data_IF_514208362112
#
_entry.id   IF_514208362112
#
_cell.length_a   1.000
_cell.length_b   1.000
_cell.length_c   1.000
_cell.angle_alpha   90.00
_cell.angle_beta   90.00
_cell.angle_gamma   90.00
#
_symmetry.space_group_name_H-M   'P 1'
#
loop_
_entity.id
_entity.type
_entity.pdbx_description
1 polymer ?
#
# COMPACT_ATOMS: atom_id res chain seq x y z
N UNK A 1 18.85 -6.19 -29.15
CA UNK A 1 18.70 -6.10 -27.92
C UNK A 1 19.59 -4.53 -26.92
N UNK A 2 18.91 -3.84 -26.89
CA UNK A 2 19.33 -2.64 -25.57
C UNK A 2 19.61 -3.37 -24.54
N UNK A 3 20.54 -2.93 -23.48
CA UNK A 3 20.86 -2.98 -22.07
C UNK A 3 19.60 -3.01 -21.30
N UNK A 4 19.56 -4.04 -20.24
CA UNK A 4 17.85 -4.26 -19.27
C UNK A 4 18.23 -4.54 -18.01
N UNK A 5 17.90 -4.24 -16.95
CA UNK A 5 18.37 -4.41 -15.70
C UNK A 5 17.46 -5.45 -14.91
N UNK A 6 17.44 -6.52 -14.71
CA UNK A 6 16.96 -7.41 -14.25
C UNK A 6 16.79 -7.55 -12.63
N UNK A 7 15.72 -7.34 -11.71
CA UNK A 7 15.91 -8.09 -9.98
C UNK A 7 16.13 -9.29 -9.73
N UNK A 8 17.18 -9.45 -9.38
CA UNK A 8 17.03 -10.93 -9.17
C UNK A 8 16.58 -10.90 -7.03
N UNK A 9 15.51 -11.76 -6.82
CA UNK A 9 15.15 -11.28 -5.51
C UNK A 9 15.40 -12.83 -4.71
N UNK A 10 15.32 -12.39 -3.71
CA UNK A 10 15.42 -14.06 -2.88
C UNK A 10 14.05 -14.58 -2.46
N UNK A 11 14.44 -15.99 -3.09
CA UNK A 11 13.01 -16.65 -2.62
C UNK A 11 13.24 -18.04 -1.56
N UNK A 12 13.07 -18.25 -0.33
CA UNK A 12 12.73 -19.48 0.55
C UNK A 12 12.42 -20.23 -0.49
N UNK A 13 13.65 -21.18 -0.87
CA UNK A 13 13.39 -22.81 -1.71
C UNK A 13 12.06 -23.53 -1.42
N UNK A 14 11.77 -23.52 0.05
CA UNK A 14 10.11 -24.05 -0.37
C UNK A 14 8.91 -23.45 -0.68
N UNK A 15 9.18 -22.02 -0.85
CA UNK A 15 7.75 -20.96 -1.39
C UNK A 15 7.90 -20.56 -2.69
N UNK A 16 9.02 -21.54 -3.77
CA UNK A 16 9.00 -21.06 -5.04
C UNK A 16 7.75 -21.05 -5.78
N UNK A 17 7.27 -22.22 -5.69
CA UNK A 17 5.52 -22.15 -6.31
C UNK A 17 4.32 -21.13 -5.41
N UNK A 18 4.82 -20.52 -4.13
CA UNK A 18 3.84 -19.90 -3.43
C UNK A 18 4.16 -18.59 -4.38
N UNK A 19 5.12 -18.31 -4.49
CA UNK A 19 5.94 -16.77 -4.36
C UNK A 19 5.19 -16.58 -6.51
N UNK A 20 4.90 -17.55 -6.97
CA UNK A 20 4.60 -18.04 -8.54
C UNK A 20 3.34 -17.75 -8.61
N UNK A 21 2.81 -18.42 -7.75
CA UNK A 21 1.29 -18.32 -7.76
C UNK A 21 0.95 -16.85 -7.62
N UNK A 22 1.58 -16.37 -6.75
CA UNK A 22 1.16 -15.01 -6.42
C UNK A 22 1.58 -13.81 -7.23
N UNK A 23 2.58 -13.72 -8.26
CA UNK A 23 2.73 -13.09 -9.03
C UNK A 23 1.57 -13.35 -9.55
N UNK A 24 1.30 -14.59 -10.26
CA UNK A 24 0.29 -15.11 -11.35
C UNK A 24 -0.95 -14.71 -10.79
N UNK A 25 -1.56 -14.52 -9.74
CA UNK A 25 -2.27 -13.81 -8.67
C UNK A 25 -2.50 -12.18 -9.10
N UNK A 26 -1.28 -11.47 -9.48
CA UNK A 26 -1.47 -10.12 -9.97
C UNK A 26 -1.13 -10.10 -11.27
N UNK A 27 -1.49 -10.95 -12.47
CA UNK A 27 -1.57 -11.41 -13.42
C UNK A 27 -0.20 -11.02 -14.54
N UNK A 28 0.96 -11.43 -13.60
CA UNK A 28 2.07 -11.91 -14.38
C UNK A 28 2.43 -13.23 -15.00
N UNK A 29 2.51 -13.83 -15.83
CA UNK A 29 3.08 -15.20 -16.31
C UNK A 29 3.86 -15.65 -16.53
N UNK A 30 4.61 -17.13 -16.33
CA UNK A 30 5.35 -17.46 -15.30
C UNK A 30 6.34 -18.10 -17.09
N UNK A 31 7.32 -17.55 -17.31
CA UNK A 31 7.97 -18.12 -18.27
C UNK A 31 8.67 -19.01 -18.05
N UNK A 32 9.67 -19.10 -16.83
CA UNK A 32 10.25 -20.14 -16.21
C UNK A 32 10.32 -20.68 -14.60
N UNK A 33 10.04 -21.81 -14.51
CA UNK A 33 9.90 -22.58 -13.18
C UNK A 33 10.96 -23.49 -13.32
N UNK A 34 11.58 -23.58 -12.29
CA UNK A 34 12.89 -24.90 -11.93
C UNK A 34 12.36 -24.96 -10.38
N UNK A 35 12.31 -26.09 -9.97
CA UNK A 35 11.98 -27.00 -8.27
C UNK A 35 13.35 -27.37 -7.98
N UNK A 36 14.55 -28.13 -9.01
CA UNK A 36 15.47 -28.61 -9.03
C UNK A 36 16.04 -28.57 -9.30
N UNK A 37 17.62 -28.81 -9.22
CA UNK A 37 18.35 -28.53 -8.02
C UNK A 37 18.26 -27.25 -7.26
N UNK A 38 18.30 -26.14 -7.69
CA UNK A 38 18.26 -25.26 -7.65
C UNK A 38 16.55 -24.26 -7.74
N UNK A 39 16.37 -24.44 -7.23
CA UNK A 39 14.92 -23.40 -6.94
C UNK A 39 14.93 -21.93 -7.57
N UNK A 40 14.69 -21.83 -8.80
CA UNK A 40 14.79 -20.33 -9.98
C UNK A 40 13.11 -20.30 -10.77
N UNK A 41 12.26 -19.05 -10.76
CA UNK A 41 11.60 -18.62 -11.28
C UNK A 41 11.60 -17.55 -12.01
N UNK A 42 10.74 -17.60 -12.77
CA UNK A 42 10.83 -16.01 -14.00
C UNK A 42 9.60 -15.61 -14.21
N UNK A 43 9.26 -14.49 -13.66
CA UNK A 43 7.38 -14.38 -13.88
C UNK A 43 7.96 -12.57 -14.71
N UNK A 44 6.55 -12.33 -15.73
CA UNK A 44 7.00 -11.32 -16.31
C UNK A 44 5.61 -10.75 -16.68
N UNK A 45 5.33 -9.68 -16.77
CA UNK A 45 4.34 -8.61 -16.99
C UNK A 45 4.72 -7.25 -17.99
N UNK A 46 4.41 -7.31 -19.12
CA UNK A 46 4.83 -6.17 -19.97
C UNK A 46 6.15 -6.44 -20.07
N UNK A 47 6.42 -5.02 -19.79
CA UNK A 47 8.41 -5.25 -19.73
C UNK A 47 8.55 -5.41 -18.45
N UNK A 48 8.50 -5.70 -17.40
CA UNK A 48 8.62 -5.92 -16.01
C UNK A 48 8.99 -7.17 -16.09
N UNK A 49 10.28 -7.72 -15.86
CA UNK A 49 10.74 -9.11 -15.60
C UNK A 49 11.53 -9.24 -14.00
N UNK A 50 10.62 -10.47 -13.23
CA UNK A 50 10.97 -10.58 -11.70
C UNK A 50 11.54 -11.59 -12.02
N UNK A 51 12.68 -12.36 -11.58
CA UNK A 51 13.62 -13.64 -11.14
C UNK A 51 13.88 -13.68 -9.56
N UNK A 52 13.31 -15.09 -9.08
CA UNK A 52 13.42 -15.27 -7.82
C UNK A 52 13.85 -16.67 -7.79
N UNK A 53 15.47 -16.40 -6.74
CA UNK A 53 16.47 -17.31 -6.63
C UNK A 53 16.26 -17.76 -5.25
N UNK A 54 16.42 -19.53 -5.23
CA UNK A 54 15.85 -20.25 -4.33
C UNK A 54 17.26 -20.01 -3.10
N UNK A 55 16.70 -19.87 -1.83
CA UNK A 55 18.02 -20.10 -0.26
C UNK A 55 16.84 -20.68 0.10
N UNK A 56 17.49 -21.65 1.19
CA UNK A 56 17.25 -22.85 1.73
C UNK A 56 16.76 -22.44 3.27
N UNK A 57 17.56 -21.55 3.60
CA UNK A 57 17.43 -21.34 4.84
C UNK A 57 17.01 -19.69 5.38
N UNK A 58 16.20 -19.25 4.12
CA UNK A 58 16.41 -17.68 4.01
C UNK A 58 14.86 -17.35 4.95
N UNK A 59 14.79 -16.45 5.74
CA UNK A 59 14.05 -16.09 6.54
C UNK A 59 12.85 -14.52 5.63
N UNK A 60 11.57 -14.51 5.25
CA UNK A 60 10.87 -13.86 4.79
C UNK A 60 10.60 -12.72 5.36
N UNK A 61 10.76 -12.99 6.90
CA UNK A 61 10.66 -12.01 7.76
C UNK A 61 11.48 -11.16 7.78
N UNK A 62 12.83 -10.95 7.56
CA UNK A 62 13.93 -10.41 7.93
C UNK A 62 14.44 -9.48 6.23
N UNK A 63 13.00 -9.84 5.36
CA UNK A 63 13.83 -9.18 3.94
C UNK A 63 13.83 -7.96 3.64
N UNK A 64 14.78 -7.68 3.58
CA UNK A 64 15.33 -6.06 3.44
C UNK A 64 15.12 -6.45 1.34
N UNK A 65 15.35 -7.05 0.68
CA UNK A 65 15.11 -7.28 -0.55
C UNK A 65 13.70 -6.10 -1.50
N UNK A 66 13.97 -5.86 -2.78
CA UNK A 66 12.91 -5.27 -3.40
C UNK A 66 13.25 -4.40 -4.92
N UNK A 67 12.53 -4.07 -5.61
CA UNK A 67 12.69 -3.07 -6.61
C UNK A 67 11.45 -2.12 -6.70
N UNK A 68 11.72 -1.42 -7.48
CA UNK A 68 10.85 -0.13 -8.14
C UNK A 68 10.23 -0.51 -8.97
N UNK A 69 9.29 -0.47 -9.97
CA UNK A 69 8.81 -0.21 -11.07
C UNK A 69 8.17 0.76 -11.51
N UNK A 70 8.16 1.62 -12.30
CA UNK A 70 7.95 2.74 -12.56
C UNK A 70 6.79 2.51 -13.47
N UNK A 71 5.75 3.26 -13.96
CA UNK A 71 4.60 2.64 -15.06
C UNK A 71 3.81 4.54 -15.01
N UNK A 72 3.43 4.22 -16.23
CA UNK A 72 1.98 5.73 -15.85
C UNK A 72 0.92 5.11 -15.69
N UNK A 73 0.57 3.72 -15.36
CA UNK A 73 -0.80 3.79 -15.00
C UNK A 73 -0.40 2.87 -13.53
N UNK A 74 -0.35 3.51 -12.43
CA UNK A 74 -0.16 2.82 -11.22
C UNK A 74 -1.62 2.61 -10.46
N UNK A 75 -2.85 3.57 -10.59
CA UNK A 75 -4.03 3.06 -10.66
C UNK A 75 -4.43 1.85 -10.64
N UNK A 76 -4.18 1.77 -12.49
CA UNK A 76 -4.59 0.66 -13.30
C UNK A 76 -4.19 -0.55 -12.16
N UNK A 77 -2.64 -0.30 -12.51
CA UNK A 77 -1.52 -2.07 -11.79
C UNK A 77 -2.44 -1.85 -10.26
N UNK A 78 -2.54 -0.82 -9.27
CA UNK A 78 -3.27 -1.34 -8.34
C UNK A 78 -4.43 -1.79 -8.20
N UNK A 79 -5.31 -1.60 -8.65
CA UNK A 79 -6.97 -1.91 -9.35
C UNK A 79 -6.65 -3.75 -9.97
N UNK A 80 -5.90 -3.89 -10.72
CA UNK A 80 -5.91 -5.44 -10.90
C UNK A 80 -5.49 -6.18 -10.03
N UNK A 81 -4.10 -5.46 -9.06
CA UNK A 81 -3.72 -6.39 -9.01
C UNK A 81 -4.30 -6.67 -7.56
N UNK A 82 -5.05 -5.95 -7.26
CA UNK A 82 -6.06 -6.25 -5.81
C UNK A 82 -7.40 -7.15 -6.08
N UNK A 83 -7.97 -7.19 -7.46
CA UNK A 83 -8.76 -8.25 -7.70
C UNK A 83 -8.07 -8.91 -8.18
N UNK A 84 -7.38 -9.42 -8.82
CA UNK A 84 -6.36 -10.65 -8.80
C UNK A 84 -5.91 -11.15 -7.40
N UNK A 85 -5.80 -10.70 -6.78
CA UNK A 85 -6.03 -11.08 -5.13
C UNK A 85 -6.98 -11.25 -4.81
N UNK A 86 -7.91 -10.79 -4.80
CA UNK A 86 -9.43 -11.04 -4.02
C UNK A 86 -9.56 -12.20 -4.34
N UNK A 87 -9.74 -12.55 -5.79
CA UNK A 87 -10.19 -13.52 -6.68
C UNK A 87 -8.90 -15.06 -5.99
N UNK A 88 -7.59 -14.53 -5.82
CA UNK A 88 -6.79 -15.58 -5.68
C UNK A 88 -7.25 -16.44 -4.51
N UNK A 89 -7.41 -15.35 -3.24
CA UNK A 89 -7.24 -15.49 -1.65
C UNK A 89 -8.42 -15.41 -1.22
N UNK A 90 -9.58 -15.06 -1.74
CA UNK A 90 -10.76 -14.75 -1.32
C UNK A 90 -10.84 -13.42 -0.57
N UNK A 91 -9.97 -12.77 -0.80
CA UNK A 91 -9.10 -11.77 0.01
C UNK A 91 -8.49 -10.84 -0.68
N UNK A 92 -7.85 -9.49 -0.15
CA UNK A 92 -7.07 -8.54 -0.57
C UNK A 92 -6.11 -8.48 1.11
N UNK A 93 -4.45 -9.60 1.06
CA UNK A 93 -4.00 -9.16 1.88
C UNK A 93 -3.41 -7.95 2.47
N UNK A 94 -3.56 -6.99 3.40
CA UNK A 94 -3.39 -6.10 4.54
C UNK A 94 -2.41 -6.03 4.95
N UNK A 95 -1.92 -7.62 5.72
CA UNK A 95 -0.89 -7.68 6.96
C UNK A 95 -0.31 -8.27 6.63
N UNK A 96 1.08 -8.79 6.96
CA UNK A 96 1.79 -10.32 7.05
C UNK A 96 2.86 -10.25 5.88
N UNK A 97 2.59 -11.61 5.02
CA UNK A 97 3.17 -11.59 4.10
C UNK A 97 1.90 -12.70 3.67
N UNK A 98 2.11 -12.62 2.38
CA UNK A 98 2.20 -10.90 1.23
C UNK A 98 1.31 -10.35 1.70
N UNK A 99 1.38 -9.23 1.21
CA UNK A 99 0.54 -8.26 1.58
C UNK A 99 0.57 -6.78 0.36
N UNK A 100 -0.65 -6.08 0.30
CA UNK A 100 -0.62 -5.18 -0.40
C UNK A 100 -0.73 -3.89 0.42
N UNK A 101 -0.66 -3.00 -0.20
CA UNK A 101 -0.39 -1.73 0.80
C UNK A 101 -1.60 -0.36 0.14
N UNK A 102 -1.87 0.59 0.27
CA UNK A 102 -2.58 1.56 -0.26
C UNK A 102 -1.95 2.16 -1.19
N UNK A 103 -2.71 2.80 -2.54
CA UNK A 103 -2.18 4.02 -3.12
C UNK A 103 -2.42 4.98 -2.47
N UNK A 104 -1.20 5.88 -2.46
CA UNK A 104 -0.98 7.06 -2.17
C UNK A 104 0.22 7.95 -2.79
N UNK A 105 -0.30 9.25 -2.48
CA UNK A 105 0.69 10.52 -3.10
C UNK A 105 2.14 10.98 -2.35
N UNK A 106 2.90 10.65 -2.58
CA UNK A 106 3.89 10.68 -1.92
C UNK A 106 4.30 12.48 -1.68
N UNK A 107 5.37 12.60 -0.85
CA UNK A 107 5.55 14.13 -0.28
C UNK A 107 6.80 14.70 -1.54
N UNK A 108 7.08 13.55 -2.40
CA UNK A 108 8.22 13.97 -3.04
C UNK A 108 7.82 13.20 -4.83
N UNK A 109 6.63 13.56 -4.75
CA UNK A 109 6.45 13.80 -6.36
C UNK A 109 5.66 12.49 -6.85
N UNK A 110 5.46 11.46 -6.19
CA UNK A 110 5.51 10.10 -6.67
C UNK A 110 3.41 9.19 -6.60
N UNK A 111 3.26 9.00 -7.04
CA UNK A 111 1.90 8.04 -6.72
C UNK A 111 2.26 6.82 -6.47
N UNK A 112 2.06 6.11 -5.79
CA UNK A 112 2.96 4.78 -5.56
C UNK A 112 1.76 3.61 -4.44
N UNK A 113 2.28 2.37 -4.64
CA UNK A 113 1.75 1.38 -3.42
C UNK A 113 2.75 0.50 -3.36
N UNK A 114 2.95 -0.06 -2.20
CA UNK A 114 4.20 -1.27 -2.08
C UNK A 114 2.95 -2.56 -1.92
N UNK A 115 3.58 -3.52 -2.71
CA UNK A 115 3.29 -4.82 -2.46
C UNK A 115 4.46 -5.52 -2.28
N UNK A 116 4.10 -6.84 -0.85
CA UNK A 116 5.13 -7.03 -0.47
C UNK A 116 4.80 -8.88 -0.51
N UNK A 117 5.77 -9.86 -1.43
CA UNK A 117 5.32 -11.13 -1.85
C UNK A 117 5.35 -12.04 -1.00
N UNK A 118 5.41 -13.61 -0.91
CA UNK A 118 5.20 -14.39 0.15
C UNK A 118 6.38 -14.58 0.54
N UNK A 119 8.07 -14.49 0.52
CA UNK A 119 8.68 -14.30 0.71
C UNK A 119 9.55 -13.28 1.13
N UNK A 120 8.25 -12.06 1.32
CA UNK A 120 8.99 -11.07 2.19
C UNK A 120 9.60 -9.80 1.19
N UNK A 121 9.90 -10.21 0.00
CA UNK A 121 10.23 -8.93 -1.71
C UNK A 121 9.34 -7.92 -1.14
N UNK A 122 10.01 -6.69 -1.04
CA UNK A 122 8.98 -5.49 -1.24
C UNK A 122 9.16 -4.89 -2.79
N UNK A 123 8.11 -4.91 -3.29
CA UNK A 123 8.09 -4.27 -4.77
C UNK A 123 7.22 -2.44 -5.02
N UNK A 124 8.04 -1.58 -5.02
CA UNK A 124 7.43 -0.16 -4.62
C UNK A 124 6.69 -0.29 -6.41
N UNK A 125 5.11 -0.31 -6.69
CA UNK A 125 5.08 0.25 -7.88
C UNK A 125 4.51 1.52 -8.16
N UNK A 126 5.31 3.11 -9.00
CA UNK A 126 4.81 4.04 -8.84
C UNK A 126 4.67 4.89 -10.37
N UNK A 127 4.39 6.00 -10.19
CA UNK A 127 4.18 6.83 -11.33
C UNK A 127 4.45 8.09 -10.87
N UNK A 128 5.29 8.96 -11.38
CA UNK A 128 5.80 10.08 -11.45
C UNK A 128 4.66 11.36 -11.74
N UNK A 129 4.15 12.23 -10.77
CA UNK A 129 3.27 13.16 -10.52
C UNK A 129 4.06 14.37 -10.65
N UNK A 130 5.28 14.57 -10.60
CA UNK A 130 5.65 15.74 -10.35
C UNK A 130 7.62 15.53 -11.06
N UNK A 131 8.21 16.66 -11.29
CA UNK A 131 9.47 17.12 -11.97
C UNK A 131 10.00 17.20 -10.74
N UNK A 132 9.16 17.74 -9.56
CA UNK A 132 10.36 18.03 -8.64
C UNK A 132 10.59 16.68 -7.61
N UNK A 133 12.06 16.33 -7.70
CA UNK A 133 11.62 15.07 -6.77
C UNK A 133 12.18 15.54 -5.26
N UNK A 134 12.18 16.38 -4.90
CA UNK A 134 12.36 16.96 -3.13
C UNK A 134 10.83 17.02 -2.36
N UNK A 135 11.16 16.68 -1.52
CA UNK A 135 9.95 16.89 -0.62
C UNK A 135 9.13 17.91 -0.65
N UNK A 136 7.95 17.73 -0.93
CA UNK A 136 6.82 18.84 -0.38
C UNK A 136 6.77 19.37 0.84
N UNK A 137 6.71 20.95 1.15
CA UNK A 137 7.02 21.18 2.41
C UNK A 137 5.68 20.71 3.29
N UNK A 138 5.76 20.37 4.06
CA UNK A 138 4.46 20.29 5.45
C UNK A 138 3.48 21.53 5.23
N UNK A 139 2.32 20.87 5.36
CA UNK A 139 0.98 21.57 4.97
C UNK A 139 1.11 22.72 6.69
N UNK A 140 0.31 23.76 6.31
CA UNK A 140 0.71 25.07 7.51
C UNK A 140 -0.59 25.00 8.08
N UNK A 141 -1.75 24.70 7.09
CA UNK A 141 -3.18 24.40 7.96
C UNK A 141 -3.09 23.36 9.00
N UNK A 142 -3.94 23.65 9.97
CA UNK A 142 -4.25 22.54 11.43
C UNK A 142 -4.02 21.03 11.15
N UNK A 143 -5.38 21.30 10.12
CA UNK A 143 -5.72 19.74 9.70
C UNK A 143 -4.85 19.08 8.32
N UNK A 144 -4.59 19.80 7.52
CA UNK A 144 -3.71 18.91 6.44
C UNK A 144 -2.90 18.72 6.74
N UNK A 145 -1.77 19.64 7.94
CA UNK A 145 -0.51 19.30 8.66
C UNK A 145 -0.63 17.88 9.80
N UNK A 146 -2.02 18.11 10.08
CA UNK A 146 -2.55 16.88 11.13
C UNK A 146 -2.40 15.89 10.45
N UNK A 147 -3.64 15.44 9.40
CA UNK A 147 -3.14 14.45 8.03
C UNK A 147 -1.66 14.43 7.65
N UNK A 148 -0.95 15.30 7.37
CA UNK A 148 0.61 15.26 6.73
C UNK A 148 1.36 14.16 7.63
N UNK A 149 1.28 14.59 9.05
CA UNK A 149 2.00 14.46 10.40
C UNK A 149 1.60 12.88 10.96
N UNK A 150 0.15 12.31 10.70
CA UNK A 150 -0.43 11.32 10.82
C UNK A 150 0.28 10.44 10.36
N UNK A 151 0.05 9.99 8.97
CA UNK A 151 0.53 9.46 7.82
C UNK A 151 2.11 9.25 8.18
N UNK A 152 2.90 10.16 8.45
CA UNK A 152 4.28 10.08 8.65
C UNK A 152 4.78 9.49 9.79
N UNK A 153 3.88 8.93 11.18
CA UNK A 153 3.92 8.58 12.70
C UNK A 153 3.39 7.05 12.06
N UNK A 154 2.46 6.89 11.27
CA UNK A 154 2.00 5.58 11.43
C UNK A 154 2.87 4.56 10.39
N UNK A 155 3.42 5.10 9.02
CA UNK A 155 3.89 4.36 8.00
C UNK A 155 5.25 4.72 7.40
N UNK A 156 5.74 5.86 8.42
CA UNK A 156 6.96 5.90 8.19
C UNK A 156 8.13 5.49 9.35
N UNK A 157 7.22 5.92 10.42
CA UNK A 157 7.87 5.58 12.40
C UNK A 157 7.47 4.13 12.84
N UNK A 158 6.46 3.97 11.97
CA UNK A 158 5.47 2.47 12.63
C UNK A 158 4.92 3.28 14.05
N UNK A 159 4.92 4.37 14.36
CA UNK A 159 4.48 4.99 15.74
C UNK A 159 2.79 5.20 15.93
N UNK A 160 2.42 3.96 15.90
CA UNK A 160 0.19 4.08 15.52
C UNK A 160 -0.05 4.81 16.68
N UNK A 161 0.27 4.64 17.71
CA UNK A 161 -0.50 5.35 19.47
C UNK A 161 -0.44 6.74 19.19
N UNK A 162 1.44 7.29 18.37
CA UNK A 162 1.29 8.76 18.08
C UNK A 162 0.71 9.08 16.95
N UNK A 163 0.59 8.60 16.12
CA UNK A 163 -0.69 9.01 14.94
C UNK A 163 -1.70 9.39 15.30
N UNK A 164 -2.58 8.29 16.16
CA UNK A 164 -3.83 8.23 16.68
C UNK A 164 -4.02 9.30 17.42
N UNK A 165 -2.94 9.91 18.95
CA UNK A 165 -2.82 11.33 19.43
C UNK A 165 -2.93 12.14 18.23
N UNK A 166 -2.39 12.25 17.26
CA UNK A 166 -2.45 13.58 16.53
C UNK A 166 -3.49 13.71 15.94
N UNK A 167 -4.62 12.62 15.42
CA UNK A 167 -5.61 13.06 15.09
C UNK A 167 -6.80 12.97 15.95
N UNK A 168 -6.91 11.87 16.97
CA UNK A 168 -7.77 12.52 18.03
C UNK A 168 -7.74 14.02 18.59
N UNK A 169 -6.55 14.54 18.86
CA UNK A 169 -6.22 15.78 18.85
C UNK A 169 -7.10 16.58 18.22
N UNK A 170 -7.18 17.04 16.97
CA UNK A 170 -7.68 17.81 16.18
C UNK A 170 -8.80 17.58 15.75
N UNK A 171 -9.70 16.24 15.66
CA UNK A 171 -11.03 16.04 15.93
C UNK A 171 -11.55 16.84 17.22
N UNK A 172 -10.95 16.58 18.21
CA UNK A 172 -11.38 17.41 19.76
C UNK A 172 -11.62 18.47 19.24
N UNK A 173 -10.96 19.41 18.75
CA UNK A 173 -10.60 21.11 18.31
C UNK A 173 -12.46 21.71 18.07
N UNK A 174 -12.83 22.54 19.33
CA UNK A 174 -14.25 22.99 19.31
C UNK A 174 -14.35 24.57 18.38
N UNK A 175 -13.20 25.18 18.10
CA UNK A 175 -13.00 26.23 17.65
C UNK A 175 -12.43 26.41 16.24
N UNK A 176 -12.28 25.52 15.42
CA UNK A 176 -11.77 25.08 14.18
C UNK A 176 -12.71 23.46 14.03
N UNK A 177 -13.35 23.53 12.86
CA UNK A 177 -13.66 22.72 11.51
C UNK A 177 -13.03 22.54 10.80
N UNK A 178 -12.39 21.11 10.61
CA UNK A 178 -11.90 20.65 9.38
C UNK A 178 -13.07 20.69 8.15
N UNK A 179 -12.67 20.66 7.17
CA UNK A 179 -13.81 20.82 5.47
C UNK A 179 -14.48 19.16 5.73
N UNK A 180 -15.23 18.90 5.30
CA UNK A 180 -16.28 17.14 5.06
C UNK A 180 -15.00 16.43 4.23
N UNK A 181 -13.87 16.74 3.00
CA UNK A 181 -12.73 15.88 2.82
C UNK A 181 -12.03 15.77 3.67
N UNK A 182 -11.91 16.73 4.75
CA UNK A 182 -10.91 16.87 5.41
C UNK A 182 -11.03 15.76 6.48
N UNK A 183 -12.00 16.05 7.32
CA UNK A 183 -12.95 15.34 8.07
C UNK A 183 -12.82 13.72 7.82
N UNK A 184 -13.73 13.42 6.69
CA UNK A 184 -13.30 11.87 6.23
C UNK A 184 -11.83 11.73 6.21
N UNK A 185 -10.97 12.32 5.87
CA UNK A 185 -9.78 11.31 5.54
C UNK A 185 -9.13 11.32 7.19
N UNK A 186 -9.79 12.29 8.32
CA UNK A 186 -9.00 12.04 9.40
C UNK A 186 -9.59 10.97 9.76
N UNK A 187 -10.91 10.64 10.34
CA UNK A 187 -11.63 9.32 10.25
C UNK A 187 -11.09 8.11 9.24
N UNK A 188 -10.82 8.81 8.45
CA UNK A 188 -10.83 7.15 7.76
C UNK A 188 -9.09 6.81 8.05
N UNK A 189 -8.01 7.72 8.28
CA UNK A 189 -6.96 7.28 8.58
C UNK A 189 -6.87 6.86 9.84
N UNK A 190 -7.88 7.28 10.86
CA UNK A 190 -8.12 6.82 12.77
C UNK A 190 -8.55 5.97 12.73
N UNK A 191 -9.32 5.42 11.84
CA UNK A 191 -10.10 4.26 11.40
C UNK A 191 -8.95 2.57 11.36
N UNK A 192 -8.19 3.25 10.52
CA UNK A 192 -7.71 2.02 9.76
C UNK A 192 -6.29 2.04 11.09
N UNK A 193 -6.16 2.79 11.49
CA UNK A 193 -4.59 2.71 12.86
C UNK A 193 -5.27 2.43 13.62
N UNK A 194 -7.22 2.44 13.98
CA UNK A 194 -7.30 1.76 14.91
C UNK A 194 -7.62 0.08 15.35
N UNK A 195 -8.03 0.04 13.56
CA UNK A 195 -7.64 -1.66 13.48
C UNK A 195 -6.33 -2.55 13.17
N UNK A 196 -5.38 -1.42 12.85
CA UNK A 196 -3.94 -1.83 13.18
C UNK A 196 -3.72 -2.16 14.48
N UNK A 197 -4.04 -1.53 15.48
CA UNK A 197 -3.78 -1.56 16.74
C UNK A 197 -4.97 -2.10 17.82
N UNK A 198 -5.56 -3.06 17.33
CA UNK A 198 -6.58 -3.87 17.63
C UNK A 198 -7.71 -3.29 17.96
N UNK A 199 -8.09 -2.19 17.76
CA UNK A 199 -9.42 -1.58 18.27
C UNK A 199 -10.65 -1.61 17.87
N UNK A 200 -10.82 -2.60 17.96
CA UNK A 200 -11.93 -3.21 16.83
C UNK A 200 -13.19 -2.08 17.12
N UNK A 201 -13.69 -2.03 18.02
CA UNK A 201 -14.94 -1.00 17.99
C UNK A 201 -14.54 -0.07 17.71
N UNK A 202 -13.95 0.79 18.39
CA UNK A 202 -13.44 2.03 18.10
C UNK A 202 -13.22 2.26 16.27
N UNK A 203 -12.75 1.42 15.51
CA UNK A 203 -12.27 1.42 14.62
C UNK A 203 -14.05 1.31 13.81
N UNK A 204 -15.03 0.64 14.14
CA UNK A 204 -16.10 0.66 13.18
C UNK A 204 -16.43 1.64 13.67
N UNK A 205 -16.71 1.96 14.58
CA UNK A 205 -17.26 3.69 15.28
C UNK A 205 -17.02 4.56 14.13
N UNK A 206 -15.84 4.47 14.37
CA UNK A 206 -15.28 5.90 13.29
C UNK A 206 -15.18 5.53 12.13
N UNK A 207 -15.32 4.21 11.31
CA UNK A 207 -15.83 3.91 9.76
C UNK A 207 -17.05 4.12 9.66
N UNK A 208 -17.69 3.92 10.54
CA UNK A 208 -19.39 4.50 10.58
C UNK A 208 -19.40 6.18 10.37
N UNK A 209 -18.92 6.66 11.43
CA UNK A 209 -18.68 8.15 11.41
C UNK A 209 -17.94 8.65 10.06
N UNK A 210 -17.19 7.90 9.28
CA UNK A 210 -16.65 8.30 7.72
C UNK A 210 -17.67 8.14 6.77
N UNK A 211 -17.98 7.27 6.48
CA UNK A 211 -19.09 6.49 6.22
C UNK A 211 -20.68 7.83 5.90
N UNK A 212 -20.66 8.97 7.02
CA UNK A 212 -21.92 9.06 7.08
C UNK A 212 -21.83 11.10 7.04
N UNK A 213 -20.24 11.09 6.52
CA UNK A 213 -19.95 12.73 5.69
C UNK A 213 -20.38 12.88 4.52
N UNK A 214 -21.03 14.11 4.44
CA UNK A 214 -21.74 13.94 3.06
C UNK A 214 -21.10 14.97 2.31
N UNK A 215 -20.68 14.49 0.98
CA UNK A 215 -19.40 15.28 0.37
C UNK A 215 -20.63 15.52 -1.30
N UNK A 216 -19.91 16.78 -1.81
CA UNK A 216 -20.98 17.02 -2.94
C UNK A 216 -19.49 16.26 -4.00
N UNK A 217 -20.27 16.58 -5.41
CA UNK A 217 -20.13 15.64 -6.28
C UNK A 217 -18.09 16.22 -6.51
N UNK A 218 -17.62 17.68 -5.93
CA UNK A 218 -16.34 17.75 -6.66
C UNK A 218 -15.70 17.25 -5.27
N UNK A 219 -15.90 17.30 -3.72
CA UNK A 219 -15.56 16.75 -2.48
C UNK A 219 -15.41 15.44 -2.88
N UNK A 220 -16.19 14.42 -3.34
CA UNK A 220 -16.37 13.43 -4.00
C UNK A 220 -15.34 13.11 -4.66
N UNK A 221 -14.89 13.26 -5.75
CA UNK A 221 -13.82 13.42 -6.63
C UNK A 221 -12.46 13.77 -5.88
N UNK A 222 -12.76 14.54 -5.09
CA UNK A 222 -11.19 15.33 -4.95
C UNK A 222 -10.63 14.04 -2.89
N UNK A 223 -11.70 13.38 -3.16
CA UNK A 223 -11.86 12.42 -1.92
C UNK A 223 -11.62 10.74 -2.24
N UNK A 224 -11.75 10.45 -3.56
CA UNK A 224 -11.57 9.35 -4.04
C UNK A 224 -10.90 8.11 -3.34
N UNK A 225 -9.64 8.82 -3.12
CA UNK A 225 -8.49 7.53 -2.24
C UNK A 225 -9.09 7.06 -0.66
N UNK A 226 -9.17 8.03 -0.46
CA UNK A 226 -10.27 8.35 1.03
C UNK A 226 -11.39 7.27 0.83
N UNK A 227 -12.29 7.33 -0.07
CA UNK A 227 -13.74 6.63 -0.17
C UNK A 227 -13.42 5.28 -0.53
N UNK A 228 -12.48 5.10 -1.44
CA UNK A 228 -11.97 2.98 -1.62
C UNK A 228 -11.12 2.77 -0.47
N UNK A 229 -10.67 3.39 0.63
CA UNK A 229 -9.87 2.97 1.78
C UNK A 229 -10.71 3.11 2.57
N UNK A 230 -12.00 3.44 2.48
CA UNK A 230 -12.77 3.93 3.49
C UNK A 230 -13.72 2.22 3.04
N UNK A 231 -13.95 2.03 1.45
CA UNK A 231 -14.82 1.09 1.49
C UNK A 231 -13.88 -0.91 1.82
N UNK A 232 -12.72 -0.25 1.94
CA UNK A 232 -11.81 -1.66 2.08
C UNK A 232 -12.27 -2.11 3.61
N UNK A 233 -11.83 -0.91 4.65
CA UNK A 233 -11.34 -1.16 5.87
C UNK A 233 -13.03 -1.28 6.67
N UNK A 234 -14.30 -1.43 5.68
CA UNK A 234 -15.77 -1.38 5.92
C UNK A 234 -15.91 -2.75 5.68
N UNK A 235 -14.93 -3.63 4.40
CA UNK A 235 -15.36 -4.73 4.10
C UNK A 235 -14.90 -5.79 3.99
#
# INVERSE_FOLDING_TARGET
MTETTIPLLPCRTSLIETAVDFYTALGFETTYLQKSPYAYAVVERGAVELQLYGMKDYDPASSHSGCYVLTDDVDGLHTAFRAGLKAAYGRIPTRGLPRIGPLKDMSYGVRQFLMTDPTGNTIRIGQPISEDPNHRPAPKETFARALHMADLFADSKQDLPGAAKIIDRVLGLTDEHPTPVQRLRLLVLRGDIAQRMDEVERAAALLEEAASVRLDAEERASAGDALARLAELRG
#
